data_IF_725221638608
#
_entry.id   IF_725221638608
#
_cell.length_a   1.000
_cell.length_b   1.000
_cell.length_c   1.000
_cell.angle_alpha   90.00
_cell.angle_beta   90.00
_cell.angle_gamma   90.00
#
_symmetry.space_group_name_H-M   'P 1'
#
loop_
_entity.id
_entity.type
_entity.pdbx_description
1 polymer ?
#
# COMPACT_ATOMS: atom_id res chain seq x y z
N UNK A 1 26.84 -22.91 34.97
CA UNK A 1 27.29 -22.36 33.34
C UNK A 1 25.72 -22.28 32.87
N UNK A 2 25.09 -21.21 32.92
CA UNK A 2 23.57 -21.08 32.04
C UNK A 2 24.42 -20.74 30.73
N UNK A 3 24.17 -21.43 29.66
CA UNK A 3 23.96 -21.10 28.57
C UNK A 3 23.45 -19.74 27.76
N UNK A 4 23.52 -18.47 27.55
CA UNK A 4 22.67 -17.16 27.90
C UNK A 4 22.79 -17.01 25.99
N UNK A 5 21.82 -17.91 25.65
CA UNK A 5 21.48 -17.46 24.51
C UNK A 5 21.37 -16.07 23.59
N UNK A 6 22.45 -15.67 22.81
CA UNK A 6 22.17 -14.60 21.79
C UNK A 6 20.33 -14.00 22.07
N UNK A 7 20.41 -12.97 22.13
CA UNK A 7 18.86 -12.33 22.13
C UNK A 7 18.54 -12.75 20.30
N UNK A 8 17.19 -13.17 19.57
CA UNK A 8 17.26 -13.04 18.34
C UNK A 8 16.93 -11.91 18.14
N UNK A 9 17.80 -11.76 16.43
CA UNK A 9 17.59 -10.13 15.60
C UNK A 9 16.37 -10.53 15.17
N UNK A 10 15.22 -10.65 15.75
CA UNK A 10 14.44 -10.55 15.26
C UNK A 10 14.14 -9.27 13.97
N UNK A 11 14.06 -9.24 12.85
CA UNK A 11 13.73 -9.57 11.82
C UNK A 11 13.02 -7.99 11.43
N UNK A 12 13.95 -7.21 11.76
CA UNK A 12 12.59 -5.81 11.54
C UNK A 12 13.03 -5.43 10.10
N UNK A 13 13.44 -6.26 9.43
CA UNK A 13 13.49 -5.87 7.72
C UNK A 13 11.38 -7.03 7.29
N UNK A 14 10.70 -7.08 8.44
CA UNK A 14 9.41 -7.50 7.79
C UNK A 14 8.52 -6.13 7.37
N UNK A 15 8.22 -5.33 6.74
CA UNK A 15 7.36 -4.48 6.73
C UNK A 15 7.50 -3.59 6.10
N UNK A 16 8.24 -2.66 5.33
CA UNK A 16 8.26 -1.17 4.46
C UNK A 16 7.27 -0.99 3.45
N UNK A 17 6.54 -2.62 3.28
CA UNK A 17 5.74 -2.47 2.28
C UNK A 17 4.25 -2.76 2.52
N UNK A 18 4.33 -2.58 3.87
CA UNK A 18 2.85 -3.11 4.67
C UNK A 18 1.89 -2.71 5.61
N UNK A 19 1.41 -1.37 5.17
CA UNK A 19 0.68 -0.48 5.42
C UNK A 19 0.10 0.50 4.49
N UNK A 20 -0.62 -0.31 3.76
CA UNK A 20 -1.27 0.15 2.34
C UNK A 20 -2.78 -0.58 3.28
N UNK A 21 -3.40 0.06 3.20
CA UNK A 21 -5.32 0.00 3.66
C UNK A 21 -5.89 -0.26 2.59
N UNK A 22 -6.67 -1.55 2.24
CA UNK A 22 -7.73 -1.35 1.81
C UNK A 22 -8.95 -0.49 1.86
N UNK A 23 -9.56 0.14 0.93
CA UNK A 23 -10.67 0.82 0.64
C UNK A 23 -11.38 0.73 0.13
N UNK A 24 -12.30 0.12 0.30
CA UNK A 24 -14.13 -0.57 -0.63
C UNK A 24 -14.40 0.89 -1.68
N UNK A 25 -14.25 2.26 -1.48
CA UNK A 25 -14.69 3.52 -2.21
C UNK A 25 -13.76 3.77 -3.17
N UNK A 26 -13.97 3.52 -4.40
CA UNK A 26 -13.47 4.32 -6.01
C UNK A 26 -12.74 5.93 -5.91
N UNK A 27 -14.33 6.24 -4.49
CA UNK A 27 -13.96 8.04 -4.37
C UNK A 27 -12.74 8.19 -3.35
N UNK A 28 -12.86 8.06 -2.53
CA UNK A 28 -11.78 8.03 -1.60
C UNK A 28 -10.23 7.28 -2.19
N UNK A 29 -10.25 6.54 -2.57
CA UNK A 29 -8.61 6.42 -3.57
C UNK A 29 -8.82 7.51 -4.53
N UNK A 30 -9.47 7.87 -5.71
CA UNK A 30 -9.08 9.17 -6.04
C UNK A 30 -8.94 10.18 -5.92
N UNK A 31 -10.04 10.68 -4.23
CA UNK A 31 -9.48 12.18 -3.30
C UNK A 31 -7.75 11.86 -2.91
N UNK A 32 -7.38 10.52 -2.19
CA UNK A 32 -6.19 10.47 -2.27
C UNK A 32 -5.03 10.72 -2.80
N UNK A 33 -5.25 9.97 -4.01
CA UNK A 33 -4.34 10.30 -5.55
C UNK A 33 -4.26 11.81 -5.75
N UNK A 34 -5.38 12.42 -5.73
CA UNK A 34 -5.41 13.95 -6.03
C UNK A 34 -4.94 14.36 -5.08
N UNK A 35 -5.06 14.62 -3.96
CA UNK A 35 -4.39 15.35 -2.33
C UNK A 35 -3.09 15.21 -2.80
N UNK A 36 -2.56 13.74 -3.31
CA UNK A 36 -0.76 13.50 -3.46
C UNK A 36 -0.39 13.66 -5.09
N UNK A 37 -1.02 14.59 -5.53
CA UNK A 37 -1.18 15.22 -7.26
C UNK A 37 -0.48 14.12 -7.98
N UNK A 38 -1.21 12.59 -7.53
CA UNK A 38 -1.00 11.16 -8.42
C UNK A 38 -1.59 11.31 -9.14
N UNK A 39 -1.71 10.99 -10.91
CA UNK A 39 -2.77 11.03 -12.13
C UNK A 39 -3.07 9.47 -11.67
N UNK A 40 -4.83 9.49 -11.80
CA UNK A 40 -5.23 8.80 -11.63
C UNK A 40 -5.28 7.35 -12.55
N UNK A 41 -4.96 6.02 -12.27
CA UNK A 41 -4.87 5.09 -13.49
C UNK A 41 -6.11 5.05 -14.18
N UNK A 42 -6.15 4.91 -15.39
CA UNK A 42 -7.13 4.26 -15.98
C UNK A 42 -7.70 2.76 -15.95
N UNK A 43 -8.55 2.40 -14.56
CA UNK A 43 -8.52 1.19 -14.72
C UNK A 43 -9.03 -0.52 -15.82
N UNK A 44 -9.20 0.73 -16.96
CA UNK A 44 -8.99 -0.10 -18.43
C UNK A 44 -7.87 -0.50 -18.52
N UNK A 45 -6.74 0.52 -18.01
CA UNK A 45 -5.00 -0.05 -18.49
C UNK A 45 -4.55 -0.96 -17.17
N UNK A 46 -5.20 -1.10 -16.12
CA UNK A 46 -4.84 -1.86 -15.27
C UNK A 46 -5.15 -3.50 -15.39
N UNK A 47 -4.59 -4.82 -15.89
CA UNK A 47 -4.62 -5.56 -16.45
C UNK A 47 -4.72 -6.59 -15.37
N UNK A 48 -3.90 -6.57 -13.98
CA UNK A 48 -3.72 -7.37 -12.87
C UNK A 48 -3.66 -6.19 -11.33
N UNK A 49 -2.30 -6.02 -11.85
CA UNK A 49 -1.81 -5.16 -10.64
C UNK A 49 -1.19 -3.54 -11.03
N UNK A 50 -2.14 -2.76 -10.43
CA UNK A 50 -1.09 -1.12 -10.51
C UNK A 50 -0.70 -1.00 -9.22
N UNK A 51 0.57 -0.21 -9.45
CA UNK A 51 1.41 0.15 -8.11
C UNK A 51 1.82 1.65 -8.09
N UNK A 52 1.87 2.43 -7.25
CA UNK A 52 2.70 3.83 -7.21
C UNK A 52 3.25 3.52 -6.40
N UNK A 53 4.58 4.12 -6.56
CA UNK A 53 5.39 4.28 -5.69
C UNK A 53 6.36 5.63 -5.39
N UNK A 54 6.22 6.19 -4.60
CA UNK A 54 6.98 7.81 -4.66
C UNK A 54 7.75 7.70 -3.42
N UNK A 55 9.22 8.16 -3.60
CA UNK A 55 10.78 7.98 -2.86
C UNK A 55 10.85 6.15 -2.06
N UNK A 56 10.75 5.12 -2.92
CA UNK A 56 10.87 4.42 -2.72
C UNK A 56 9.76 3.35 -1.89
N UNK A 57 8.78 4.16 -1.41
CA UNK A 57 7.45 4.15 -0.98
C UNK A 57 6.42 3.67 -1.23
N UNK A 58 6.12 2.41 -0.95
CA UNK A 58 4.41 2.14 -1.83
C UNK A 58 3.35 3.13 -1.63
N UNK A 59 2.26 4.44 -2.04
CA UNK A 59 1.81 4.99 -1.46
C UNK A 59 0.20 4.73 -1.94
N UNK A 60 0.20 4.07 -3.19
CA UNK A 60 -1.17 3.54 -3.65
C UNK A 60 -0.99 2.15 -4.25
N UNK A 61 -1.97 1.45 -4.30
CA UNK A 61 -1.91 -0.12 -4.82
C UNK A 61 -3.64 -0.25 -5.64
N UNK A 62 -3.42 -1.03 -7.08
CA UNK A 62 -4.87 -1.57 -7.53
C UNK A 62 -4.58 -2.62 -7.81
N UNK A 63 -5.70 -3.24 -7.09
CA UNK A 63 -5.76 -5.44 -7.94
C UNK A 63 -6.41 -5.36 -8.28
N UNK A 64 -6.53 -6.36 -9.06
CA UNK A 64 -7.57 -6.57 -9.94
C UNK A 64 -7.98 -8.13 -8.99
N UNK A 65 -8.72 -8.55 -8.39
CA UNK A 65 -9.70 -9.82 -7.91
C UNK A 65 -9.65 -10.91 -9.14
N UNK A 66 -9.63 -12.24 -8.95
CA UNK A 66 -9.70 -12.75 -9.55
C UNK A 66 -11.57 -13.28 -10.14
N UNK A 67 -12.28 -12.24 -9.45
CA UNK A 67 -13.64 -12.00 -9.82
C UNK A 67 -13.74 -10.50 -10.91
N UNK A 68 -12.54 -10.36 -11.15
CA UNK A 68 -12.77 -9.00 -12.18
C UNK A 68 -13.27 -7.59 -11.12
N UNK A 69 -13.03 -7.42 -9.76
CA UNK A 69 -13.41 -6.89 -8.91
C UNK A 69 -11.97 -5.96 -8.76
N UNK A 70 -11.88 -4.72 -9.12
CA UNK A 70 -10.63 -4.07 -8.66
C UNK A 70 -10.83 -3.67 -6.61
N UNK A 71 -9.58 -3.80 -6.18
CA UNK A 71 -9.55 -3.22 -4.81
C UNK A 71 -8.69 -2.53 -4.78
N UNK A 72 -8.55 -1.16 -4.17
CA UNK A 72 -7.84 -0.58 -3.71
C UNK A 72 -7.21 -0.20 -2.31
N UNK A 73 -5.97 0.16 -2.90
CA UNK A 73 -5.05 0.13 -1.33
C UNK A 73 -4.70 1.42 -1.03
N UNK A 74 -4.24 2.18 -0.48
CA UNK A 74 -3.74 3.56 0.29
C UNK A 74 -2.81 3.47 1.46
N UNK A 75 -1.51 4.12 1.76
CA UNK A 75 -1.13 4.57 2.70
C UNK A 75 -1.53 4.89 3.94
N UNK A 76 -2.31 4.54 4.50
CA UNK A 76 -3.12 5.47 5.13
C UNK A 76 -1.80 6.52 6.20
N UNK A 77 -1.24 6.03 6.37
CA UNK A 77 0.34 6.96 7.26
C UNK A 77 -0.23 8.10 6.91
N UNK A 78 -0.11 8.63 4.93
CA UNK A 78 -0.02 9.70 4.69
C UNK A 78 -1.16 10.20 4.96
N UNK A 79 -2.43 9.99 5.54
CA UNK A 79 -3.47 10.77 5.56
C UNK A 79 -3.62 10.50 7.28
N UNK A 80 -2.59 10.73 7.57
CA UNK A 80 -2.25 10.99 9.31
C UNK A 80 -1.56 11.91 9.62
N UNK A 81 -1.93 13.48 9.31
CA UNK A 81 -1.79 14.42 9.62
C UNK A 81 -2.98 15.17 9.62
N UNK A 82 -3.24 15.18 10.70
CA UNK A 82 -3.81 16.37 11.62
C UNK A 82 -4.40 15.70 12.98
#
# INVERSE_FOLDING_TARGET
MAILYPPPLFQKSVQMTKMLTEIGSHSLFHEYLNVLGIVNPALAKVEQLWEHKQQERLIAKIQIDKQGKARYFIDARAISVN
#
